data_IF_191697970947
#
_entry.id   IF_191697970947
#
_cell.length_a   1.000
_cell.length_b   1.000
_cell.length_c   1.000
_cell.angle_alpha   90.00
_cell.angle_beta   90.00
_cell.angle_gamma   90.00
#
_symmetry.space_group_name_H-M   'P 1'
#
loop_
_entity.id
_entity.type
_entity.pdbx_description
1 polymer ?
#
# COMPACT_ATOMS: atom_id res chain seq x y z
N UNK A 1 42.47 -24.08 -21.45
CA UNK A 1 40.73 -24.15 -20.87
C UNK A 1 40.26 -22.77 -21.50
N UNK A 2 39.14 -22.56 -22.44
CA UNK A 2 38.04 -21.26 -22.24
C UNK A 2 37.62 -21.25 -21.97
N UNK A 3 36.89 -20.83 -20.79
CA UNK A 3 35.93 -20.97 -19.99
C UNK A 3 34.59 -20.69 -21.16
N UNK A 4 33.61 -20.75 -20.85
CA UNK A 4 32.18 -21.06 -21.87
C UNK A 4 31.62 -19.62 -21.51
N UNK A 5 31.69 -18.56 -22.59
CA UNK A 5 30.59 -17.58 -22.40
C UNK A 5 29.34 -17.64 -22.24
N UNK A 6 28.61 -18.65 -22.21
CA UNK A 6 27.70 -18.55 -20.92
C UNK A 6 27.69 -18.61 -19.58
N UNK A 7 28.89 -19.68 -19.18
CA UNK A 7 29.05 -19.37 -17.70
C UNK A 7 29.40 -17.95 -17.06
N UNK A 8 30.31 -17.76 -18.37
CA UNK A 8 30.48 -15.80 -17.47
C UNK A 8 29.37 -14.90 -17.79
N UNK A 9 28.62 -14.84 -18.30
CA UNK A 9 26.91 -14.26 -18.60
C UNK A 9 25.70 -14.60 -17.52
N UNK A 10 25.73 -15.96 -16.92
CA UNK A 10 25.43 -16.39 -15.85
C UNK A 10 25.93 -15.68 -14.52
N UNK A 11 27.08 -15.60 -13.99
CA UNK A 11 27.94 -15.06 -13.36
C UNK A 11 27.77 -13.49 -13.42
N UNK A 12 27.58 -12.63 -14.33
CA UNK A 12 27.33 -11.08 -14.72
C UNK A 12 25.98 -10.96 -14.42
N UNK A 13 24.90 -11.90 -14.63
CA UNK A 13 23.65 -11.37 -14.09
C UNK A 13 23.54 -11.44 -12.40
N UNK A 14 24.31 -12.63 -12.22
CA UNK A 14 24.12 -12.95 -10.46
C UNK A 14 24.96 -11.77 -9.90
N UNK A 15 26.19 -10.93 -10.13
CA UNK A 15 26.83 -9.99 -9.97
C UNK A 15 26.35 -8.50 -9.28
N UNK A 16 24.81 -8.19 -10.64
CA UNK A 16 24.70 -7.01 -10.70
C UNK A 16 23.71 -6.63 -9.17
N UNK A 17 24.20 -5.97 -7.99
CA UNK A 17 23.73 -5.28 -7.04
C UNK A 17 22.51 -4.76 -7.38
N UNK A 18 21.10 -5.06 -6.88
CA UNK A 18 20.00 -4.31 -7.46
C UNK A 18 20.17 -2.83 -7.19
N UNK A 19 19.78 -1.98 -8.08
CA UNK A 19 19.33 -0.61 -8.28
C UNK A 19 18.75 -0.21 -7.03
N UNK A 20 19.54 1.14 -6.63
CA UNK A 20 19.10 1.76 -5.20
C UNK A 20 17.44 2.04 -5.13
N UNK A 21 16.94 2.14 -6.19
CA UNK A 21 15.36 2.48 -6.99
C UNK A 21 14.52 0.69 -6.89
N UNK A 22 15.53 0.04 -7.12
CA UNK A 22 14.85 -1.48 -6.75
C UNK A 22 14.86 -1.82 -5.24
N UNK A 23 15.94 -1.65 -5.01
CA UNK A 23 15.94 -1.53 -3.93
C UNK A 23 14.79 -1.17 -2.47
N UNK A 24 14.66 0.43 -2.86
CA UNK A 24 13.58 1.25 -2.07
C UNK A 24 12.33 0.71 -2.05
N UNK A 25 12.29 0.37 -3.54
CA UNK A 25 11.20 -0.28 -4.09
C UNK A 25 10.41 -1.85 -3.19
N UNK A 26 11.29 -2.59 -2.94
CA UNK A 26 11.46 -3.83 -2.20
C UNK A 26 11.44 -3.80 -0.55
N UNK A 27 11.83 -2.45 -0.28
CA UNK A 27 11.89 -1.89 1.10
C UNK A 27 10.44 -1.47 1.33
N UNK A 28 9.68 -0.82 0.23
CA UNK A 28 7.70 -0.07 0.20
C UNK A 28 7.03 -1.44 0.65
N UNK A 29 7.31 -2.70 0.55
CA UNK A 29 6.92 -3.35 0.40
C UNK A 29 7.58 -5.12 0.94
N UNK A 30 8.01 -4.46 2.68
CA UNK A 30 8.11 -5.36 3.53
C UNK A 30 7.07 -6.40 4.13
N UNK A 31 7.30 -7.63 4.34
CA UNK A 31 6.13 -8.50 4.71
C UNK A 31 7.38 -9.62 5.08
N UNK A 32 6.75 -10.09 6.55
CA UNK A 32 7.04 -11.70 6.61
C UNK A 32 6.94 -12.43 5.60
N UNK A 33 8.13 -13.46 5.62
CA UNK A 33 8.15 -14.49 4.69
C UNK A 33 6.64 -15.01 4.74
N UNK A 34 6.45 -15.86 3.14
CA UNK A 34 5.56 -16.12 2.49
C UNK A 34 4.31 -15.82 2.71
N UNK A 35 4.01 -14.74 2.86
CA UNK A 35 2.91 -13.02 2.80
C UNK A 35 2.79 -13.70 1.40
N UNK A 36 3.61 -13.79 0.15
CA UNK A 36 3.45 -13.91 -1.07
C UNK A 36 2.49 -14.60 -1.36
N UNK A 37 2.75 -15.93 -0.50
CA UNK A 37 2.06 -17.12 -1.49
C UNK A 37 0.58 -17.01 -0.88
N UNK A 38 0.18 -16.28 0.51
CA UNK A 38 -1.06 -16.06 0.71
C UNK A 38 -1.74 -15.31 -0.68
N UNK A 39 -0.94 -14.24 -1.00
CA UNK A 39 -1.30 -13.02 -1.77
C UNK A 39 -1.50 -13.70 -3.11
N UNK A 40 -0.59 -15.04 -3.71
CA UNK A 40 -0.93 -15.35 -4.77
C UNK A 40 0.30 -14.63 -5.69
N UNK A 41 0.85 -13.77 -5.46
CA UNK A 41 2.07 -12.89 -6.36
C UNK A 41 3.11 -12.56 -5.45
N UNK A 42 4.36 -12.01 -6.21
CA UNK A 42 5.03 -11.13 -5.54
C UNK A 42 4.29 -9.93 -5.09
N UNK A 43 4.49 -8.77 -4.22
CA UNK A 43 4.23 -7.14 -4.56
C UNK A 43 5.91 -6.81 -4.40
N UNK A 44 5.91 -5.17 -5.39
CA UNK A 44 6.55 -4.15 -5.07
C UNK A 44 5.65 -3.25 -4.96
N UNK A 45 6.06 -1.85 -4.61
CA UNK A 45 5.90 -0.71 -4.77
C UNK A 45 6.41 0.32 -4.32
N UNK A 46 6.27 1.60 -5.50
CA UNK A 46 6.98 2.69 -5.16
C UNK A 46 6.62 3.77 -3.98
N UNK A 47 5.34 3.57 -3.24
CA UNK A 47 5.09 4.02 -2.30
C UNK A 47 6.00 4.40 -1.15
N UNK A 48 6.06 5.75 -1.07
CA UNK A 48 6.53 6.73 -0.11
C UNK A 48 5.81 7.66 1.07
N UNK A 49 5.50 7.63 2.33
CA UNK A 49 4.94 8.07 3.32
C UNK A 49 4.82 9.78 2.92
N UNK A 50 3.59 10.54 2.71
CA UNK A 50 3.33 11.90 2.95
C UNK A 50 2.76 12.34 3.79
N UNK A 51 2.66 11.98 4.43
CA UNK A 51 2.24 12.49 5.90
C UNK A 51 1.44 11.02 7.01
N UNK A 52 1.19 11.79 8.08
CA UNK A 52 0.70 10.99 8.79
C UNK A 52 -0.43 9.68 8.15
N UNK A 53 -0.52 8.96 8.55
CA UNK A 53 -1.96 8.30 8.27
C UNK A 53 -1.81 6.59 7.77
N UNK A 54 -2.54 6.52 6.50
CA UNK A 54 -2.79 5.05 6.72
C UNK A 54 -3.40 4.83 4.88
N UNK A 55 -2.66 4.22 4.17
CA UNK A 55 -2.54 4.65 2.59
C UNK A 55 -2.95 3.27 2.09
N UNK A 56 -3.97 3.09 1.21
CA UNK A 56 -3.91 2.19 0.33
C UNK A 56 -3.27 1.71 -0.94
N UNK A 57 -2.35 0.84 -1.07
CA UNK A 57 -1.32 1.21 -2.26
C UNK A 57 -1.96 0.44 -3.54
N UNK A 58 -2.04 1.13 -4.42
CA UNK A 58 -2.69 0.72 -5.97
C UNK A 58 -1.86 0.12 -6.62
N UNK A 59 -0.51 -0.23 -6.67
CA UNK A 59 0.42 -1.10 -7.24
C UNK A 59 0.28 -2.39 -6.88
N UNK A 60 -0.19 -2.69 -5.71
CA UNK A 60 -0.82 -4.00 -4.95
C UNK A 60 -1.95 -4.07 -5.11
N UNK A 61 -2.82 -3.50 -6.25
CA UNK A 61 -4.11 -3.45 -6.21
C UNK A 61 -5.03 -3.48 -4.85
N UNK A 62 -4.51 -2.94 -4.05
CA UNK A 62 -5.04 -2.16 -2.58
C UNK A 62 -4.97 -3.79 -1.77
N UNK A 63 -4.24 -4.56 -1.92
CA UNK A 63 -3.63 -6.11 -1.21
C UNK A 63 -3.40 -5.76 -0.01
N UNK A 64 -2.27 -4.47 -0.13
CA UNK A 64 -1.31 -3.96 0.73
C UNK A 64 -2.01 -2.29 0.86
N UNK A 65 -1.40 -2.06 2.48
CA UNK A 65 -1.62 -0.90 2.95
C UNK A 65 -0.79 -0.51 3.80
N UNK A 66 -0.20 0.63 3.93
CA UNK A 66 0.89 1.29 4.55
C UNK A 66 0.64 1.96 5.73
N UNK A 67 0.91 1.67 6.51
CA UNK A 67 0.76 2.89 7.99
C UNK A 67 2.33 3.99 8.10
N UNK A 68 2.10 5.11 8.11
CA UNK A 68 3.18 6.48 8.31
C UNK A 68 2.96 6.68 9.64
N UNK A 69 4.04 7.33 10.07
CA UNK A 69 4.43 7.83 11.56
C UNK A 69 5.57 8.74 11.43
N UNK A 70 5.06 10.09 11.47
CA UNK A 70 5.61 11.42 11.22
C UNK A 70 7.01 11.31 12.80
N UNK A 71 8.09 11.12 12.66
CA UNK A 71 8.84 11.48 13.76
C UNK A 71 9.42 12.18 13.69
N UNK A 72 9.68 13.36 14.48
CA UNK A 72 10.80 14.41 14.40
C UNK A 72 11.77 14.40 14.62
N UNK A 73 12.82 14.43 14.43
CA UNK A 73 14.68 14.30 14.52
C UNK A 73 14.97 15.73 15.22
N UNK A 74 16.10 15.49 15.84
CA UNK A 74 17.04 16.50 16.58
C UNK A 74 17.38 17.36 15.82
N UNK A 75 17.20 17.25 14.47
CA UNK A 75 17.82 18.56 13.68
C UNK A 75 16.56 18.91 12.90
N UNK A 76 15.35 18.94 13.45
CA UNK A 76 13.97 19.26 13.23
C UNK A 76 13.44 18.75 11.67
N UNK A 77 13.94 17.82 11.02
CA UNK A 77 12.92 17.05 10.02
C UNK A 77 12.52 16.08 10.38
N UNK A 78 11.85 15.89 9.70
CA UNK A 78 10.66 14.77 9.91
C UNK A 78 10.64 13.47 9.03
N UNK A 79 10.88 13.01 10.01
CA UNK A 79 11.27 11.34 9.41
C UNK A 79 10.05 10.41 9.60
N UNK A 80 9.83 9.29 8.25
CA UNK A 80 8.43 9.03 8.60
C UNK A 80 9.24 7.21 9.04
N UNK A 81 8.47 6.98 10.04
CA UNK A 81 8.54 5.19 10.32
C UNK A 81 7.06 4.60 9.65
N UNK A 82 7.98 3.87 8.88
CA UNK A 82 6.36 3.23 7.81
C UNK A 82 6.53 1.67 8.05
N UNK A 83 5.17 1.39 7.38
CA UNK A 83 5.42 -0.45 7.52
C UNK A 83 4.36 -0.82 6.70
N UNK A 84 4.58 -1.97 5.79
CA UNK A 84 3.12 -2.48 5.20
C UNK A 84 2.81 -3.57 6.03
N UNK A 85 1.33 -3.62 5.56
CA UNK A 85 0.43 -4.60 6.02
C UNK A 85 -0.33 -5.34 4.84
N UNK A 86 -0.39 -6.41 5.04
CA UNK A 86 -1.24 -7.15 4.00
C UNK A 86 -2.66 -7.40 4.64
N UNK A 87 -3.87 -7.30 3.37
CA UNK A 87 -4.77 -7.84 3.98
C UNK A 87 -5.08 -9.40 3.66
N UNK A 88 -5.75 -9.73 4.44
CA UNK A 88 -5.95 -11.39 4.54
C UNK A 88 -7.54 -12.08 3.68
N UNK A 89 -7.66 -13.17 3.91
CA UNK A 89 -8.94 -13.17 3.44
C UNK A 89 -9.37 -12.60 2.14
N UNK A 90 -8.36 -12.52 0.86
CA UNK A 90 -8.21 -12.06 -0.72
C UNK A 90 -9.22 -10.56 -0.38
N UNK A 91 -9.30 -9.77 0.76
CA UNK A 91 -10.12 -8.16 0.66
C UNK A 91 -8.84 -8.07 0.24
N UNK A 92 -9.15 -6.14 0.57
CA UNK A 92 -8.53 -5.06 -0.40
C UNK A 92 -9.00 -4.14 0.79
N UNK A 93 -8.02 -3.46 0.86
CA UNK A 93 -8.20 -1.98 1.79
C UNK A 93 -9.00 -1.28 1.30
N UNK A 94 -9.94 -1.07 2.35
CA UNK A 94 -10.93 -0.21 1.82
C UNK A 94 -10.41 1.78 2.55
N UNK A 95 -9.73 2.64 1.92
CA UNK A 95 -9.67 3.71 2.17
C UNK A 95 -10.49 4.50 2.83
N UNK A 96 -11.66 4.55 2.51
CA UNK A 96 -12.86 5.58 3.18
C UNK A 96 -13.16 4.88 4.58
N UNK A 97 -13.05 3.36 4.38
CA UNK A 97 -13.21 2.82 6.02
C UNK A 97 -11.82 2.54 7.17
N UNK A 98 -10.97 2.64 6.32
CA UNK A 98 -9.91 2.41 6.72
C UNK A 98 -9.33 0.94 7.76
N UNK A 99 -10.09 0.04 6.47
CA UNK A 99 -10.25 -1.74 7.12
C UNK A 99 -10.09 -2.46 5.80
N UNK A 100 -9.79 -3.53 6.09
CA UNK A 100 -9.83 -4.48 4.83
C UNK A 100 -11.01 -4.91 4.71
N UNK A 101 -11.77 -5.00 3.35
CA UNK A 101 -12.87 -5.84 2.98
C UNK A 101 -13.15 -6.00 1.97
N UNK A 102 -14.26 -7.16 1.47
CA UNK A 102 -14.21 -7.79 0.13
C UNK A 102 -14.59 -6.65 -0.89
N UNK A 103 -13.93 -6.79 -1.81
CA UNK A 103 -13.37 -6.08 -3.20
C UNK A 103 -14.78 -5.45 -3.82
N UNK A 104 -15.85 -5.70 -3.60
CA UNK A 104 -17.21 -5.23 -3.58
C UNK A 104 -18.16 -4.33 -2.56
N UNK A 105 -17.41 -4.83 -1.19
CA UNK A 105 -17.79 -3.95 -0.36
C UNK A 105 -16.86 -2.56 0.12
N UNK A 106 -15.86 -3.01 -0.69
CA UNK A 106 -15.12 -1.63 -0.56
C UNK A 106 -15.05 -0.50 -1.76
N UNK A 107 -14.33 0.38 -1.43
CA UNK A 107 -14.14 1.57 -2.97
C UNK A 107 -13.08 0.93 -3.37
N UNK A 108 -13.47 0.88 -5.13
CA UNK A 108 -12.74 1.01 -5.86
C UNK A 108 -10.90 1.07 -5.88
N UNK A 109 -10.04 -0.18 -5.98
CA UNK A 109 -8.31 0.64 -5.56
C UNK A 109 -8.08 1.65 -6.54
N UNK A 110 -8.66 2.05 -7.66
CA UNK A 110 -8.33 2.62 -8.51
C UNK A 110 -8.38 3.88 -7.53
N UNK A 111 -9.89 4.33 -7.08
CA UNK A 111 -10.16 5.40 -6.19
C UNK A 111 -9.98 5.77 -4.76
N UNK A 112 -8.75 4.73 -4.66
CA UNK A 112 -8.29 4.81 -3.18
C UNK A 112 -7.99 6.10 -2.88
N UNK A 113 -6.73 7.17 -3.67
CA UNK A 113 -6.34 8.17 -3.66
C UNK A 113 -7.67 9.26 -3.87
N UNK A 114 -8.43 9.08 -3.97
CA UNK A 114 -9.24 10.00 -4.11
C UNK A 114 -10.13 10.02 -1.96
N UNK A 115 -9.54 9.57 -1.45
CA UNK A 115 -10.00 9.32 -0.06
C UNK A 115 -8.81 9.12 0.67
N UNK A 116 -7.56 10.26 0.18
CA UNK A 116 -6.28 10.11 1.36
C UNK A 116 -6.61 11.07 2.18
N UNK A 117 -7.74 12.01 2.11
CA UNK A 117 -7.60 12.97 2.94
C UNK A 117 -8.27 12.71 4.16
N UNK A 118 -9.02 12.19 4.33
CA UNK A 118 -9.58 11.04 5.30
C UNK A 118 -8.22 10.77 6.38
N UNK A 119 -7.35 10.63 5.55
CA UNK A 119 -5.96 10.80 7.10
C UNK A 119 -6.12 12.00 8.03
N UNK A 120 -6.41 12.92 7.38
CA UNK A 120 -6.40 14.38 8.69
C UNK A 120 -7.87 14.17 9.38
N UNK A 121 -8.30 13.23 9.37
CA UNK A 121 -9.76 12.97 10.38
C UNK A 121 -9.44 11.67 11.21
N UNK A 122 -8.06 11.50 10.88
CA UNK A 122 -7.43 10.31 12.26
C UNK A 122 -7.24 10.67 13.72
N UNK A 123 -6.53 11.52 13.76
CA UNK A 123 -5.85 12.06 14.65
C UNK A 123 -6.80 13.41 15.46
N UNK A 124 -7.74 13.55 14.89
CA UNK A 124 -8.67 14.40 15.53
C UNK A 124 -9.17 14.53 16.70
N UNK A 125 -10.14 15.11 17.14
CA UNK A 125 -10.66 15.44 18.34
C UNK A 125 -12.03 13.90 17.87
N UNK A 126 -12.27 12.96 19.22
CA UNK A 126 -12.62 11.58 19.32
C UNK A 126 -14.31 11.95 18.52
N UNK A 127 -15.25 12.99 18.66
CA UNK A 127 -15.77 13.65 17.96
C UNK A 127 -16.02 14.01 16.56
N UNK A 128 -14.65 14.10 15.87
CA UNK A 128 -14.78 14.16 14.79
C UNK A 128 -15.15 12.91 14.12
N UNK A 129 -15.79 12.84 12.83
CA UNK A 129 -16.18 11.63 12.42
C UNK A 129 -15.33 11.62 11.33
N UNK A 130 -14.00 10.24 11.44
CA UNK A 130 -13.59 9.70 10.48
C UNK A 130 -13.84 10.40 9.01
N UNK A 131 -14.95 9.39 8.66
CA UNK A 131 -15.76 9.54 7.57
C UNK A 131 -17.25 10.20 7.86
N UNK A 132 -17.16 11.63 7.35
CA UNK A 132 -18.26 12.35 7.57
C UNK A 132 -19.57 11.78 6.83
N UNK A 133 -21.12 12.16 6.62
CA UNK A 133 -22.00 12.29 5.93
C UNK A 133 -22.07 12.26 4.02
N UNK A 134 -21.22 13.07 4.03
CA UNK A 134 -20.65 13.70 2.60
C UNK A 134 -19.79 12.59 1.73
N UNK A 135 -19.21 12.18 2.84
CA UNK A 135 -17.63 10.99 2.57
C UNK A 135 -18.15 9.47 2.27
N UNK A 136 -19.62 9.26 2.69
CA UNK A 136 -20.41 8.33 3.40
C UNK A 136 -21.26 7.88 1.94
N UNK A 137 -21.71 9.13 1.44
CA UNK A 137 -22.60 9.07 0.58
C UNK A 137 -21.64 9.03 -0.69
N UNK A 138 -20.51 9.65 -1.14
CA UNK A 138 -19.60 9.38 -2.05
C UNK A 138 -19.02 8.15 -1.91
N UNK A 139 -18.95 7.96 -0.86
CA UNK A 139 -18.46 6.14 -0.92
C UNK A 139 -19.37 4.97 -1.21
N UNK A 140 -20.41 5.54 -1.06
CA UNK A 140 -21.89 4.81 -1.12
C UNK A 140 -21.94 4.72 -3.16
N UNK A 141 -21.73 5.66 -3.57
CA UNK A 141 -21.77 5.61 -5.23
C UNK A 141 -20.66 4.23 -5.90
N UNK A 142 -20.07 4.02 -4.78
CA UNK A 142 -19.09 3.03 -5.91
C UNK A 142 -19.92 1.89 -5.30
N UNK A 143 -20.50 1.47 -4.42
CA UNK A 143 -20.95 -0.03 -3.58
C UNK A 143 -22.23 -0.34 -4.56
N UNK A 144 -23.13 0.53 -4.66
CA UNK A 144 -24.47 0.93 -5.93
C UNK A 144 -24.15 0.66 -6.73
N UNK A 145 -23.09 1.30 -7.52
CA UNK A 145 -22.39 1.18 -8.71
C UNK A 145 -21.83 -0.14 -9.19
N UNK A 146 -21.71 -1.15 -8.15
CA UNK A 146 -21.43 -2.56 -8.58
C UNK A 146 -22.44 -3.36 -8.19
N UNK A 147 -23.65 -3.19 -7.50
CA UNK A 147 -25.01 -3.78 -7.20
C UNK A 147 -25.52 -3.90 -8.09
N UNK A 148 -25.37 -2.96 -8.96
CA UNK A 148 -26.16 -2.77 -10.49
C UNK A 148 -25.19 -3.34 -11.39
N UNK A 149 -24.06 -3.77 -11.20
CA UNK A 149 -23.32 -5.06 -12.06
C UNK A 149 -23.28 -6.27 -12.39
N UNK A 150 -24.25 -6.59 -11.17
CA UNK A 150 -23.98 -8.27 -10.95
C UNK A 150 -24.84 -8.79 -11.26
#
# INVERSE_FOLDING_TARGET
MQRSTIVQRVTELQSRAPSPHAQARRQAVALPDGVELLLGRALSSSFQCQRDGYYADQETDCRVFHVCRGVAKEDGNVEFEHHAFACGNQTIFNQASFTCAFSDEAVPCANAKDFFYLNDHLFQDKDTPILGDADAEKAAGFYAARAYKA
#
